data_IF_908905870203
#
_entry.id   IF_908905870203
#
_cell.length_a   1.000
_cell.length_b   1.000
_cell.length_c   1.000
_cell.angle_alpha   90.00
_cell.angle_beta   90.00
_cell.angle_gamma   90.00
#
_symmetry.space_group_name_H-M   'P 1'
#
loop_
_entity.id
_entity.type
_entity.pdbx_description
1 polymer ?
#
# COMPACT_ATOMS: atom_id res chain seq x y z
N UNK A 1 11.67 5.81 -2.49
CA UNK A 1 10.30 6.43 -2.20
C UNK A 1 10.21 6.65 -0.65
N UNK A 2 10.33 7.57 -0.24
CA UNK A 2 10.41 7.32 1.59
C UNK A 2 9.24 7.30 2.18
N UNK A 3 9.33 6.83 3.83
CA UNK A 3 8.31 6.76 4.62
C UNK A 3 7.29 7.87 4.33
N UNK A 4 7.45 8.97 4.48
CA UNK A 4 6.54 10.24 4.25
C UNK A 4 5.86 10.21 2.96
N UNK A 5 6.29 10.16 1.76
CA UNK A 5 5.93 9.60 0.35
C UNK A 5 4.72 8.66 0.73
N UNK A 6 5.48 7.70 1.05
CA UNK A 6 3.73 6.32 0.94
C UNK A 6 3.05 6.67 1.95
N UNK A 7 3.35 7.23 3.23
CA UNK A 7 2.09 7.72 3.60
C UNK A 7 1.37 8.78 3.42
N UNK A 8 2.05 9.41 2.38
CA UNK A 8 1.09 10.98 1.95
C UNK A 8 -0.11 10.27 0.98
N UNK A 9 0.65 8.82 -0.07
CA UNK A 9 -0.07 7.77 -1.28
C UNK A 9 -1.17 7.23 -0.24
N UNK A 10 -1.04 6.72 1.16
CA UNK A 10 -1.96 6.28 1.60
C UNK A 10 -3.05 6.65 1.74
N UNK A 11 -2.94 8.08 2.73
CA UNK A 11 -3.60 9.30 2.69
C UNK A 11 -4.75 9.23 1.53
N UNK A 12 -4.25 9.52 0.25
CA UNK A 12 -4.92 9.98 -0.94
C UNK A 12 -5.87 8.85 -1.19
N UNK A 13 -5.12 7.99 -1.42
CA UNK A 13 -6.02 6.49 -1.49
C UNK A 13 -7.20 5.62 -0.37
N UNK A 14 -6.86 6.32 1.18
CA UNK A 14 -7.72 6.30 1.60
C UNK A 14 -9.10 7.08 1.39
N UNK A 15 -8.75 8.46 0.96
CA UNK A 15 -10.07 8.95 0.22
C UNK A 15 -10.37 8.89 -0.87
N UNK A 16 -9.75 8.21 -1.76
CA UNK A 16 -10.20 8.07 -3.14
C UNK A 16 -11.05 7.06 -2.81
N UNK A 17 -10.86 5.77 -1.61
CA UNK A 17 -11.72 4.88 -1.31
C UNK A 17 -13.16 5.01 -0.85
N UNK A 18 -13.28 6.20 0.15
CA UNK A 18 -13.82 6.69 0.41
C UNK A 18 -15.41 7.05 -0.41
N UNK A 19 -14.40 8.04 -1.39
CA UNK A 19 -14.82 8.77 -2.57
C UNK A 19 -15.70 7.76 -3.12
N UNK A 20 -14.66 6.39 -3.59
CA UNK A 20 -15.37 5.29 -4.56
C UNK A 20 -16.96 4.73 -3.80
N UNK A 21 -16.60 4.39 -2.57
CA UNK A 21 -17.78 3.77 -1.49
C UNK A 21 -19.10 4.49 -1.84
N UNK A 22 -18.73 5.91 -1.75
CA UNK A 22 -19.91 7.25 -1.99
C UNK A 22 -20.37 6.92 -2.70
N UNK A 23 -19.97 6.65 -3.57
CA UNK A 23 -20.58 6.67 -5.19
C UNK A 23 -21.18 5.35 -6.11
N UNK A 24 -20.87 4.50 -4.90
CA UNK A 24 -21.69 3.08 -5.18
C UNK A 24 -20.10 2.31 -6.29
N UNK A 25 -19.77 2.85 -6.43
CA UNK A 25 -18.24 2.21 -7.65
C UNK A 25 -17.27 1.03 -6.76
N UNK A 26 -18.14 -0.37 -6.92
CA UNK A 26 -17.17 -1.17 -6.30
C UNK A 26 -15.84 -1.67 -7.06
N UNK A 27 -15.91 -1.67 -8.36
CA UNK A 27 -14.79 -2.04 -9.56
C UNK A 27 -13.42 -0.85 -8.79
N UNK A 28 -13.57 0.21 -8.81
CA UNK A 28 -12.91 1.56 -8.27
C UNK A 28 -12.53 1.06 -6.67
N UNK A 29 -13.42 0.93 -5.88
CA UNK A 29 -12.74 0.81 -4.66
C UNK A 29 -12.02 -0.36 -4.33
N UNK A 30 -12.34 -1.66 -4.83
CA UNK A 30 -11.66 -2.98 -5.26
C UNK A 30 -10.26 -2.54 -5.63
N UNK A 31 -9.72 -1.70 -6.61
CA UNK A 31 -8.57 -0.93 -7.28
C UNK A 31 -7.96 -0.26 -6.06
N UNK A 32 -8.37 0.28 -5.29
CA UNK A 32 -7.70 1.51 -4.44
C UNK A 32 -7.43 0.50 -3.21
N UNK A 33 -8.17 -0.60 -2.94
CA UNK A 33 -7.91 -1.41 -1.72
C UNK A 33 -6.30 -1.83 -2.24
N UNK A 34 -6.51 -2.61 -3.35
CA UNK A 34 -5.60 -3.21 -3.83
C UNK A 34 -4.20 -2.17 -3.95
N UNK A 35 -4.52 -1.31 -4.23
CA UNK A 35 -3.24 -0.10 -4.48
C UNK A 35 -3.10 0.35 -2.77
N UNK A 36 -3.72 -0.29 -1.51
CA UNK A 36 -3.89 0.77 -0.17
C UNK A 36 -2.70 -0.49 0.40
N UNK A 37 -3.55 -2.13 -0.13
CA UNK A 37 -2.39 -3.35 0.38
C UNK A 37 -1.02 -3.25 -0.22
N UNK A 38 -1.06 -2.91 -1.30
CA UNK A 38 0.69 -2.54 -1.83
C UNK A 38 1.39 -1.52 -0.95
N UNK A 39 1.10 -0.70 -0.79
CA UNK A 39 1.46 0.74 0.27
C UNK A 39 1.63 0.32 1.12
N UNK A 40 1.10 -0.72 2.09
CA UNK A 40 1.03 -0.72 2.86
C UNK A 40 2.55 -1.98 3.53
N UNK A 41 2.41 -2.83 2.54
CA UNK A 41 3.40 -3.91 2.46
C UNK A 41 4.72 -3.36 2.28
N UNK A 42 5.04 -2.17 1.44
CA UNK A 42 5.89 -1.39 1.23
C UNK A 42 6.54 -1.05 2.26
N UNK A 43 5.74 -0.48 3.55
CA UNK A 43 5.79 0.38 4.54
C UNK A 43 6.74 -0.92 5.37
N UNK A 44 6.00 -2.01 5.66
CA UNK A 44 6.43 -3.08 6.62
C UNK A 44 8.05 -3.45 6.18
N UNK A 45 8.17 -3.81 4.48
CA UNK A 45 9.09 -3.93 3.79
C UNK A 45 10.62 -3.21 4.25
N UNK A 46 10.07 -1.46 4.56
CA UNK A 46 10.93 -0.53 4.57
C UNK A 46 11.42 -0.59 6.55
N UNK A 47 10.41 -0.79 7.14
CA UNK A 47 10.77 -1.28 8.94
C UNK A 47 11.37 -2.65 8.71
N UNK A 48 10.70 -3.76 8.44
CA UNK A 48 11.88 -4.93 8.38
C UNK A 48 13.54 -5.02 8.05
N UNK A 49 13.04 -4.25 7.35
CA UNK A 49 15.31 -3.64 6.18
C UNK A 49 15.59 -2.86 7.64
N UNK A 50 15.17 -1.55 7.80
CA UNK A 50 15.78 -0.84 8.88
C UNK A 50 16.07 -1.65 10.37
N UNK A 51 14.95 -2.74 10.73
CA UNK A 51 15.56 -3.64 11.87
C UNK A 51 16.55 -4.29 11.42
N UNK A 52 16.35 -5.20 10.18
CA UNK A 52 17.70 -5.93 10.35
C UNK A 52 18.88 -5.06 9.71
N UNK A 53 19.12 -3.65 10.15
CA UNK A 53 20.22 -3.08 10.01
C UNK A 53 20.69 -2.52 8.23
N UNK A 54 19.62 -2.53 7.24
CA UNK A 54 19.38 -2.46 6.45
C UNK A 54 19.34 -1.25 5.38
N UNK A 55 19.01 -1.24 4.25
CA UNK A 55 18.77 0.46 3.79
C UNK A 55 17.28 -0.18 3.16
N UNK A 56 16.39 0.98 3.61
CA UNK A 56 15.33 0.57 3.53
C UNK A 56 14.68 1.17 2.09
N UNK A 57 15.43 1.74 1.27
CA UNK A 57 15.06 2.12 0.13
C UNK A 57 15.20 0.86 -0.75
N UNK A 58 16.07 -0.51 -0.60
CA UNK A 58 15.80 -1.37 -1.04
C UNK A 58 14.79 -2.29 -1.30
N UNK A 59 13.42 -1.48 -0.37
CA UNK A 59 12.19 -2.24 -0.77
C UNK A 59 11.51 -1.53 -2.04
N UNK A 60 10.96 -2.90 -2.46
CA UNK A 60 10.11 -2.92 -3.76
C UNK A 60 8.78 -2.94 -3.59
N UNK A 61 7.97 -2.08 -4.32
CA UNK A 61 6.27 -3.08 -4.66
C UNK A 61 6.46 -4.14 -5.06
N UNK A 62 5.25 -5.41 -4.02
CA UNK A 62 5.27 -6.98 -4.77
C UNK A 62 3.77 -6.31 -5.56
N UNK A 63 3.92 -7.45 -6.47
CA UNK A 63 2.32 -7.47 -7.08
C UNK A 63 1.42 -7.60 -6.23
N UNK A 64 0.13 -7.24 -6.24
CA UNK A 64 -0.67 -7.25 -6.14
C UNK A 64 -1.45 -8.71 -5.70
N UNK A 65 -0.81 -10.11 -6.50
CA UNK A 65 -1.28 -11.19 -6.06
C UNK A 65 -0.75 -11.85 -5.07
N UNK A 66 0.59 -11.17 -5.28
CA UNK A 66 1.69 -11.93 -3.69
C UNK A 66 1.19 -11.13 -2.91
N UNK A 67 0.52 -9.73 -2.89
CA UNK A 67 0.21 -8.65 -1.15
C UNK A 67 -1.01 -9.74 -1.03
N UNK A 68 -1.98 -9.95 -1.99
CA UNK A 68 -3.35 -10.49 -1.25
C UNK A 68 -2.88 -12.09 -0.73
N UNK A 69 -1.62 -13.06 -1.63
CA UNK A 69 -2.02 -14.42 -1.07
C UNK A 69 -1.62 -14.58 0.14
N UNK A 70 -0.75 -13.86 0.79
CA UNK A 70 -1.19 -13.80 2.37
C UNK A 70 -1.51 -12.49 3.24
N UNK A 71 -2.21 -11.97 3.00
CA UNK A 71 -2.96 -11.41 3.84
C UNK A 71 -4.27 -12.26 3.66
N UNK A 72 -4.50 -13.64 3.04
CA UNK A 72 -5.74 -14.40 3.33
C UNK A 72 -5.38 -14.90 4.35
#
# INVERSE_FOLDING_TARGET
>A
MNDDEILAKIHDLVAEERDATNHGDPERRRRVEIALDQAWDLLRQRDGLRDAGKNPDEAEERPADEVESYLQ
#
